data_IF_153806324252
#
_entry.id   IF_153806324252
#
_cell.length_a   1.000
_cell.length_b   1.000
_cell.length_c   1.000
_cell.angle_alpha   90.00
_cell.angle_beta   90.00
_cell.angle_gamma   90.00
#
_symmetry.space_group_name_H-M   'P 1'
#
loop_
_entity.id
_entity.type
_entity.pdbx_description
1 polymer ?
#
# COMPACT_ATOMS: atom_id res chain seq x y z
N UNK A 1 -14.68 25.38 28.70
CA UNK A 1 -14.95 25.01 27.06
C UNK A 1 -13.21 25.11 27.46
N UNK A 2 -13.06 23.52 27.37
CA UNK A 2 -11.29 23.00 27.44
C UNK A 2 -11.19 23.55 26.12
N UNK A 3 -10.01 23.47 25.92
CA UNK A 3 -9.46 24.46 24.47
C UNK A 3 -8.26 23.17 24.88
N UNK A 4 -8.01 21.97 24.23
CA UNK A 4 -6.91 20.89 23.98
C UNK A 4 -6.22 21.28 22.81
N UNK A 5 -5.26 21.80 22.71
CA UNK A 5 -4.13 21.99 22.07
C UNK A 5 -4.26 20.78 21.41
N UNK A 6 -4.31 20.85 19.96
CA UNK A 6 -4.44 19.61 19.10
C UNK A 6 -2.43 19.98 18.69
N UNK A 7 -1.85 18.77 19.63
CA UNK A 7 -0.37 18.69 18.97
C UNK A 7 -0.46 18.04 17.98
N UNK A 8 -0.04 18.86 16.70
CA UNK A 8 0.46 18.45 16.07
C UNK A 8 2.19 17.74 15.76
N UNK A 9 1.95 16.04 16.07
CA UNK A 9 2.94 15.08 16.41
C UNK A 9 3.40 15.61 15.09
N UNK A 10 4.55 16.34 15.09
CA UNK A 10 5.40 15.98 14.15
C UNK A 10 6.44 14.57 13.98
N UNK A 11 5.45 14.23 13.17
CA UNK A 11 5.57 12.45 12.42
C UNK A 11 7.28 13.16 11.72
N UNK A 12 7.98 12.55 11.94
CA UNK A 12 9.48 12.52 11.58
C UNK A 12 9.06 12.49 9.71
N UNK A 13 8.92 13.50 8.51
CA UNK A 13 9.06 13.53 7.20
C UNK A 13 9.77 12.24 6.58
N UNK A 14 9.43 11.07 6.56
CA UNK A 14 10.06 10.43 5.55
C UNK A 14 10.00 11.38 4.32
N UNK A 15 11.20 11.23 3.49
CA UNK A 15 11.47 12.21 2.09
C UNK A 15 11.24 10.94 1.50
N UNK A 16 10.34 10.66 0.56
CA UNK A 16 10.37 10.08 -0.91
C UNK A 16 11.26 10.48 -2.17
N UNK A 17 12.00 10.01 -2.68
CA UNK A 17 12.89 10.74 -4.00
C UNK A 17 11.57 10.52 -5.13
N UNK A 18 11.79 11.64 -5.48
CA UNK A 18 10.55 11.77 -6.56
C UNK A 18 10.96 10.97 -7.69
N UNK A 19 11.89 10.02 -7.70
CA UNK A 19 12.23 8.89 -8.56
C UNK A 19 11.11 7.74 -8.73
N UNK A 20 11.31 7.62 -6.84
CA UNK A 20 10.85 6.34 -6.05
C UNK A 20 8.82 6.54 -6.67
N UNK A 21 8.60 8.05 -6.23
CA UNK A 21 7.11 8.52 -6.22
C UNK A 21 6.65 7.92 -8.18
N UNK A 22 7.50 8.59 -9.13
CA UNK A 22 6.90 8.19 -10.45
C UNK A 22 7.04 7.06 -11.00
N UNK A 23 7.89 6.16 -10.39
CA UNK A 23 8.38 4.44 -10.42
C UNK A 23 6.67 4.02 -9.52
N UNK A 24 6.77 4.10 -8.49
CA UNK A 24 5.43 3.84 -8.15
C UNK A 24 4.13 3.87 -8.62
N UNK A 25 3.94 4.95 -9.36
CA UNK A 25 3.09 5.78 -10.15
C UNK A 25 2.49 5.09 -11.10
N UNK A 26 3.33 4.80 -11.96
CA UNK A 26 3.65 4.20 -13.01
C UNK A 26 3.27 2.81 -13.01
N UNK A 27 3.59 2.41 -12.34
CA UNK A 27 3.44 0.64 -11.51
C UNK A 27 1.45 0.73 -10.83
N UNK A 28 1.50 1.32 -10.13
CA UNK A 28 -0.15 1.75 -10.07
C UNK A 28 -1.27 1.89 -10.89
N UNK A 29 -0.60 2.23 -12.30
CA UNK A 29 -1.53 2.28 -13.76
C UNK A 29 -0.89 1.11 -14.20
N UNK A 30 -0.01 0.40 -14.22
CA UNK A 30 -0.07 -0.52 -15.04
C UNK A 30 1.36 -1.47 -14.18
N UNK A 31 1.46 -2.93 -13.62
CA UNK A 31 0.13 -3.82 -13.44
C UNK A 31 -0.83 -3.12 -12.94
N UNK A 32 -0.98 -2.04 -12.00
CA UNK A 32 -2.01 -1.93 -10.98
C UNK A 32 -1.66 -1.85 -9.44
N UNK A 33 -0.18 -2.42 -9.38
CA UNK A 33 0.21 -2.36 -7.78
C UNK A 33 1.91 -2.27 -7.73
N UNK A 34 2.71 -1.96 -7.03
CA UNK A 34 3.42 -1.89 -6.26
C UNK A 34 4.06 -2.59 -4.98
N UNK A 35 4.99 -3.23 -4.65
CA UNK A 35 5.80 -4.00 -3.76
C UNK A 35 6.64 -3.65 -3.33
N UNK A 36 7.49 -4.63 -2.47
CA UNK A 36 9.01 -4.56 -1.54
C UNK A 36 9.77 -4.90 -2.97
N UNK A 37 9.56 -6.34 -3.60
CA UNK A 37 10.12 -6.18 -5.16
C UNK A 37 10.33 -5.44 -5.66
N UNK A 38 9.70 -4.28 -5.61
CA UNK A 38 9.67 -3.33 -7.10
C UNK A 38 10.34 -1.95 -6.50
N UNK A 39 10.11 -1.71 -4.78
CA UNK A 39 10.93 -0.53 -4.46
C UNK A 39 11.04 -1.20 -2.81
N UNK A 40 12.61 -2.39 -2.43
CA UNK A 40 12.58 -2.44 -1.24
C UNK A 40 12.39 -2.02 -0.27
N UNK A 41 13.02 -0.62 -0.40
CA UNK A 41 12.37 0.32 0.89
C UNK A 41 10.82 -0.15 1.58
N UNK A 42 10.00 -0.64 0.70
CA UNK A 42 8.56 -0.41 1.32
C UNK A 42 8.70 -1.82 2.03
N UNK A 43 9.59 -2.44 2.91
CA UNK A 43 9.90 -3.55 3.38
C UNK A 43 9.80 -2.38 5.24
N UNK A 44 10.15 -1.25 5.00
CA UNK A 44 9.89 -0.46 5.67
C UNK A 44 8.28 0.32 6.12
N UNK A 45 7.79 0.47 6.92
CA UNK A 45 6.16 0.49 7.12
C UNK A 45 5.99 2.01 6.96
N UNK A 46 7.09 2.75 7.69
CA UNK A 46 6.48 4.12 7.88
C UNK A 46 7.35 4.88 6.36
N UNK A 47 7.92 4.21 5.34
CA UNK A 47 8.38 4.36 4.17
C UNK A 47 7.64 3.84 3.36
N UNK A 48 6.91 2.96 3.40
CA UNK A 48 5.86 2.41 2.54
C UNK A 48 4.79 3.26 2.34
N UNK A 49 4.35 3.50 3.75
CA UNK A 49 3.20 4.57 3.91
C UNK A 49 3.24 5.58 3.45
N UNK A 50 4.44 6.54 3.62
CA UNK A 50 4.59 8.31 2.99
C UNK A 50 5.22 7.64 2.04
N UNK A 51 5.43 6.69 0.61
CA UNK A 51 5.33 6.57 -0.66
C UNK A 51 4.04 6.55 -1.18
N UNK A 52 3.07 5.84 -0.21
CA UNK A 52 1.74 5.44 -0.65
C UNK A 52 0.76 7.41 -0.79
N UNK A 53 1.49 7.89 0.80
CA UNK A 53 0.79 9.41 0.26
C UNK A 53 1.51 10.19 -0.78
N UNK A 54 2.77 10.18 -1.03
CA UNK A 54 3.56 10.80 -2.45
C UNK A 54 2.71 10.66 -3.55
N UNK A 55 2.36 9.40 -4.26
CA UNK A 55 1.92 8.92 -4.92
C UNK A 55 0.39 9.26 -4.99
N UNK A 56 -0.06 9.40 -4.28
CA UNK A 56 -1.72 9.66 -4.19
C UNK A 56 -1.76 11.27 -4.40
N UNK A 57 -0.75 12.01 -3.14
CA UNK A 57 -0.25 13.30 -4.32
C UNK A 57 0.06 13.84 -5.50
N UNK A 58 1.04 12.88 -6.11
CA UNK A 58 1.45 13.06 -7.38
C UNK A 58 0.02 13.08 -8.40
N UNK A 59 -1.02 11.76 -8.58
CA UNK A 59 -1.61 11.97 -9.26
C UNK A 59 -2.82 13.48 -9.34
N UNK A 60 -3.06 13.74 -7.59
CA UNK A 60 -3.77 14.86 -7.63
C UNK A 60 -2.94 16.24 -7.83
N UNK A 61 -2.10 16.24 -8.13
CA UNK A 61 -1.13 17.75 -8.55
C UNK A 61 -0.19 17.45 -9.89
N UNK A 62 0.09 16.47 -9.94
CA UNK A 62 1.15 16.38 -11.31
C UNK A 62 0.66 15.22 -12.62
N UNK A 63 -0.43 14.73 -12.57
CA UNK A 63 -0.96 14.37 -13.65
C UNK A 63 -2.72 14.04 -13.95
N UNK A 64 -3.07 15.47 -14.28
CA UNK A 64 -4.31 15.67 -14.86
C UNK A 64 -5.38 14.64 -15.36
N UNK A 65 -4.16 13.58 -16.28
CA UNK A 65 -4.60 12.74 -17.45
C UNK A 65 -5.11 11.23 -16.20
N UNK A 66 -4.53 11.09 -15.10
CA UNK A 66 -5.13 9.71 -14.43
C UNK A 66 -5.77 10.20 -12.76
N UNK A 67 -6.44 9.30 -12.24
CA UNK A 67 -7.03 9.82 -11.29
C UNK A 67 -7.64 8.16 -10.59
N UNK A 68 -6.62 7.27 -10.39
CA UNK A 68 -6.41 6.62 -10.00
C UNK A 68 -7.22 6.45 -8.39
N UNK A 69 -8.01 4.96 -7.96
CA UNK A 69 -8.09 5.02 -6.64
C UNK A 69 -6.77 4.08 -6.01
N UNK A 70 -6.25 4.97 -5.67
CA UNK A 70 -4.86 4.33 -5.11
C UNK A 70 -5.23 4.24 -3.60
N UNK A 71 -5.12 2.57 -3.09
CA UNK A 71 -4.96 1.94 -1.47
C UNK A 71 -3.82 1.98 -0.99
N UNK A 72 -3.31 1.86 -0.07
CA UNK A 72 -2.18 1.25 1.17
C UNK A 72 -2.93 -0.05 2.07
N UNK A 73 -2.55 -1.38 1.88
CA UNK A 73 -2.56 -2.25 3.09
C UNK A 73 -1.49 -3.06 3.34
N UNK A 74 -1.37 -3.62 4.38
CA UNK A 74 -0.70 -4.48 5.09
C UNK A 74 -1.35 -6.23 5.21
N UNK A 75 -0.76 -6.99 4.85
CA UNK A 75 -1.49 -8.52 4.99
C UNK A 75 -0.05 -9.48 5.83
N UNK A 76 -0.46 -10.25 6.68
CA UNK A 76 -0.11 -11.06 7.56
C UNK A 76 0.14 -12.57 6.34
N UNK A 77 1.14 -13.53 6.28
CA UNK A 77 1.19 -14.10 5.49
C UNK A 77 1.89 -15.70 6.50
N UNK A 78 1.73 -16.47 5.94
CA UNK A 78 1.52 -18.16 6.74
C UNK A 78 3.20 -18.00 6.91
N UNK A 79 3.95 -18.27 8.22
CA UNK A 79 4.63 -17.85 8.42
C UNK A 79 5.35 -16.98 9.75
N UNK A 80 4.37 -15.72 9.02
CA UNK A 80 4.55 -14.77 10.89
C UNK A 80 4.96 -13.03 9.93
N UNK A 81 5.12 -13.23 8.61
CA UNK A 81 5.58 -12.58 7.77
C UNK A 81 4.70 -11.51 7.70
N UNK A 82 5.13 -9.98 7.37
CA UNK A 82 4.12 -9.23 7.34
C UNK A 82 4.99 -8.28 6.46
N UNK A 83 3.89 -8.29 4.93
CA UNK A 83 4.04 -6.90 3.98
C UNK A 83 2.98 -5.94 3.32
N UNK A 84 3.55 -5.47 2.85
CA UNK A 84 2.90 -3.99 2.09
C UNK A 84 2.45 -4.54 0.79
N UNK A 85 1.45 -3.25 0.36
CA UNK A 85 1.18 -3.43 -1.02
C UNK A 85 0.57 -2.18 -1.11
N UNK A 86 0.76 -1.22 -2.19
CA UNK A 86 0.07 -0.02 -2.91
C UNK A 86 -0.40 -0.62 -4.35
N UNK A 87 -1.64 -0.60 -4.40
CA UNK A 87 -2.30 -0.59 -5.61
C UNK A 87 -3.83 -0.08 -5.90
N UNK A 88 -4.02 -0.04 -7.30
CA UNK A 88 -4.92 0.85 -7.40
C UNK A 88 -6.72 -0.05 -7.69
N UNK A 89 -7.05 0.38 -7.04
CA UNK A 89 -8.79 -0.38 -6.73
C UNK A 89 -9.62 -0.09 -7.95
N UNK A 90 -9.15 0.46 -9.20
CA UNK A 90 -9.69 0.66 -10.46
C UNK A 90 -9.13 -0.67 -11.19
N UNK A 91 -7.93 -1.33 -11.05
CA UNK A 91 -7.64 -2.52 -11.41
C UNK A 91 -7.76 -3.56 -10.79
N UNK A 92 -7.04 -3.46 -9.61
CA UNK A 92 -6.81 -4.39 -8.15
C UNK A 92 -8.58 -4.51 -7.49
N UNK A 93 -9.63 -4.70 -7.83
CA UNK A 93 -10.92 -4.12 -7.42
C UNK A 93 -11.30 -4.84 -5.95
N UNK A 94 -10.59 -5.68 -5.32
CA UNK A 94 -11.17 -6.44 -4.25
C UNK A 94 -9.44 -6.42 -3.35
N UNK A 95 -9.54 -6.13 -2.14
CA UNK A 95 -8.68 -6.31 -0.90
C UNK A 95 -8.20 -7.74 -1.44
N UNK A 96 -8.74 -9.09 -1.45
CA UNK A 96 -8.34 -10.39 -1.22
C UNK A 96 -7.41 -10.70 -2.95
N UNK A 97 -7.75 -9.64 -4.23
CA UNK A 97 -6.91 -9.72 -5.11
C UNK A 97 -5.54 -9.34 -4.93
N UNK A 98 -5.45 -7.81 -3.89
CA UNK A 98 -4.53 -7.34 -4.20
C UNK A 98 -3.44 -8.15 -3.13
N UNK A 99 -4.09 -8.96 -1.83
CA UNK A 99 -3.37 -9.97 -1.69
C UNK A 99 -2.90 -11.31 -2.06
N UNK A 100 -3.79 -11.98 -3.29
CA UNK A 100 -3.39 -12.89 -3.96
C UNK A 100 -2.40 -12.69 -5.17
N UNK A 101 -2.17 -11.15 -5.50
CA UNK A 101 -1.34 -10.66 -6.19
C UNK A 101 0.47 -9.96 -5.19
N UNK A 102 -0.06 -9.81 -4.42
CA UNK A 102 1.04 -9.85 -3.22
C UNK A 102 1.87 -10.85 -2.95
N UNK A 103 1.03 -12.28 -2.83
CA UNK A 103 1.44 -13.46 -2.59
C UNK A 103 2.05 -13.98 -3.66
N UNK A 104 1.68 -14.01 -4.76
CA UNK A 104 2.30 -14.37 -5.90
C UNK A 104 3.76 -13.54 -6.20
N UNK A 105 3.42 -11.98 -6.11
CA UNK A 105 5.08 -11.12 -6.45
C UNK A 105 5.87 -11.50 -5.40
N UNK A 106 5.52 -11.93 -3.97
CA UNK A 106 6.69 -12.22 -3.04
C UNK A 106 6.75 -13.76 -2.96
N UNK A 107 5.96 -14.41 -3.12
CA UNK A 107 6.74 -16.00 -3.70
C UNK A 107 5.52 -16.11 -1.90
N UNK A 108 5.03 -15.53 -1.45
CA UNK A 108 4.57 -16.01 -0.02
C UNK A 108 3.53 -16.94 0.03
N UNK A 109 2.65 -17.50 1.10
CA UNK A 109 1.98 -18.34 1.20
C UNK A 109 0.77 -17.31 1.91
N UNK A 110 -0.54 -17.92 1.39
CA UNK A 110 -1.92 -17.15 2.04
C UNK A 110 -2.16 -17.83 3.70
N UNK A 111 -2.43 -17.21 4.42
CA UNK A 111 -3.13 -18.17 5.75
C UNK A 111 -4.32 -18.72 4.97
N UNK A 112 -4.50 -19.69 4.72
CA UNK A 112 -5.74 -20.40 4.65
C UNK A 112 -6.82 -20.44 5.91
N UNK A 113 -7.48 -19.51 6.87
CA UNK A 113 -8.35 -19.74 7.94
C UNK A 113 -9.59 -20.84 6.81
N UNK A 114 -9.69 -21.93 7.45
CA UNK A 114 -10.92 -22.62 7.34
C UNK A 114 -11.54 -22.39 8.73
N UNK A 115 -12.31 -21.31 8.33
CA UNK A 115 -13.46 -20.95 9.45
C UNK A 115 -14.63 -22.15 9.34
N UNK A 116 -14.71 -23.19 10.54
CA UNK A 116 -15.12 -23.89 10.52
C UNK A 116 -16.44 -23.54 11.15
N UNK A 117 -17.42 -22.91 10.45
CA UNK A 117 -18.70 -22.09 11.08
C UNK A 117 -19.60 -23.50 11.51
N UNK A 118 -19.10 -23.75 12.95
CA UNK A 118 -19.80 -24.39 13.71
C UNK A 118 -20.87 -23.48 13.83
N UNK A 119 -22.24 -23.53 13.14
CA UNK A 119 -23.53 -23.26 13.44
C UNK A 119 -23.75 -23.64 14.93
N UNK A 120 -24.34 -23.02 15.63
CA UNK A 120 -25.31 -23.28 17.18
C UNK A 120 -26.42 -23.09 17.03
#
# INVERSE_FOLDING_TARGET
MADTPKEKVDTPTVDIPKEDVEKAAKLVLDPGYVTKKDLPKMADLAWATALSDAVTKHFLNNDDDHDPYVYFEQFDFDGGDIDSIIFNMDIIKTREAALDDLADALGEKIVNHEVDQTTY
#
